data_IF_466166281466
#
_entry.id   IF_466166281466
#
_cell.length_a   1.000
_cell.length_b   1.000
_cell.length_c   1.000
_cell.angle_alpha   90.00
_cell.angle_beta   90.00
_cell.angle_gamma   90.00
#
_symmetry.space_group_name_H-M   'P 1'
#
loop_
_entity.id
_entity.type
_entity.pdbx_description
1 polymer ?
#
# COMPACT_ATOMS: atom_id res chain seq x y z
N UNK A 1 -5.44 -17.27 -17.31
CA UNK A 1 -4.61 -16.19 -17.77
C UNK A 1 -4.62 -15.22 -16.54
N UNK A 2 -4.13 -14.98 -15.01
CA UNK A 2 -5.03 -14.27 -14.47
C UNK A 2 -4.09 -13.23 -14.03
N UNK A 3 -3.03 -12.53 -15.13
CA UNK A 3 -2.65 -11.18 -14.53
C UNK A 3 -3.40 -10.08 -14.84
N UNK A 4 -3.97 -9.02 -14.43
CA UNK A 4 -4.85 -7.94 -14.21
C UNK A 4 -6.35 -8.72 -13.97
N UNK A 5 -6.21 -9.75 -13.54
CA UNK A 5 -7.60 -10.21 -12.63
C UNK A 5 -7.39 -9.73 -11.26
N UNK A 6 -9.01 -8.68 -10.70
CA UNK A 6 -9.03 -8.73 -9.39
C UNK A 6 -9.50 -10.18 -8.45
N UNK A 7 -8.60 -10.34 -7.36
CA UNK A 7 -8.22 -11.41 -6.47
C UNK A 7 -8.89 -11.18 -4.98
N UNK A 8 -9.81 -11.80 -4.36
CA UNK A 8 -10.08 -11.15 -2.84
C UNK A 8 -9.44 -11.92 -1.59
N UNK A 9 -9.20 -11.51 -0.84
CA UNK A 9 -8.48 -12.34 0.19
C UNK A 9 -9.12 -13.54 0.76
N UNK A 10 -8.10 -14.66 0.61
CA UNK A 10 -8.70 -16.28 0.66
C UNK A 10 -9.11 -16.76 -0.34
N UNK A 11 -8.92 -15.93 -2.00
CA UNK A 11 -9.28 -16.25 -2.95
C UNK A 11 -8.24 -17.61 -3.46
N UNK A 12 -8.24 -19.09 -4.08
CA UNK A 12 -7.41 -19.75 -4.41
C UNK A 12 -6.32 -19.29 -5.30
N UNK A 13 -4.88 -19.40 -5.39
CA UNK A 13 -4.34 -19.01 -6.62
C UNK A 13 -3.80 -20.09 -7.23
N UNK A 14 -3.15 -21.04 -6.50
CA UNK A 14 -2.48 -22.03 -6.93
C UNK A 14 -2.51 -23.35 -5.49
N UNK A 15 -2.19 -24.48 -6.54
CA UNK A 15 -2.22 -25.85 -5.12
C UNK A 15 -0.37 -26.03 -5.23
N UNK A 16 -0.05 -26.51 -4.05
CA UNK A 16 1.25 -26.89 -3.81
C UNK A 16 1.84 -27.97 -3.76
N UNK A 17 2.18 -29.13 -3.86
CA UNK A 17 2.75 -30.37 -3.51
C UNK A 17 4.35 -29.78 -2.71
N UNK A 18 4.23 -30.15 -1.20
CA UNK A 18 5.33 -30.07 -0.57
C UNK A 18 5.73 -31.63 0.31
N UNK A 19 6.76 -32.50 0.55
CA UNK A 19 6.61 -33.53 1.30
C UNK A 19 6.74 -33.07 2.99
N UNK A 20 7.27 -31.59 3.70
CA UNK A 20 7.67 -31.37 4.65
C UNK A 20 5.67 -31.26 4.65
N UNK A 21 4.95 -30.68 4.06
CA UNK A 21 3.69 -30.38 4.06
C UNK A 21 2.71 -31.28 4.63
N UNK A 22 3.15 -32.51 3.64
CA UNK A 22 2.51 -33.88 3.79
C UNK A 22 2.99 -34.23 5.19
N UNK A 23 4.26 -35.11 5.11
CA UNK A 23 4.42 -35.42 7.07
C UNK A 23 3.75 -34.48 8.45
N UNK A 24 4.38 -33.51 8.02
CA UNK A 24 3.37 -32.77 9.35
C UNK A 24 2.03 -33.08 9.25
N UNK A 25 1.20 -32.85 8.11
CA UNK A 25 -0.32 -33.57 8.35
C UNK A 25 -0.45 -34.75 9.04
N UNK A 26 0.42 -35.71 8.14
CA UNK A 26 0.56 -37.13 8.96
C UNK A 26 0.91 -36.81 10.50
N UNK A 27 1.74 -36.01 11.03
CA UNK A 27 1.58 -36.37 12.50
C UNK A 27 1.18 -35.26 13.11
N UNK A 28 -0.10 -34.78 12.45
CA UNK A 28 -1.53 -34.42 13.41
C UNK A 28 -2.18 -35.05 13.11
N UNK A 29 -2.30 -35.90 12.44
CA UNK A 29 -3.29 -36.88 12.46
C UNK A 29 -2.76 -38.09 13.02
N UNK A 30 -1.62 -38.35 13.56
CA UNK A 30 -1.54 -39.26 14.34
C UNK A 30 -1.58 -38.52 15.50
N UNK A 31 -1.14 -37.69 16.24
CA UNK A 31 -1.66 -36.47 17.14
C UNK A 31 -3.12 -37.12 17.50
N UNK A 32 -3.68 -36.54 16.66
CA UNK A 32 -5.53 -36.50 17.03
C UNK A 32 -5.37 -38.20 17.62
N UNK A 33 -4.86 -39.20 16.91
CA UNK A 33 -5.16 -40.88 17.00
C UNK A 33 -4.79 -41.26 18.50
N UNK A 34 -3.42 -40.44 18.73
CA UNK A 34 -2.90 -40.69 20.03
C UNK A 34 -3.73 -40.18 21.49
N UNK A 35 -4.25 -38.90 20.93
CA UNK A 35 -5.26 -38.61 21.78
C UNK A 35 -6.33 -39.25 22.20
N UNK A 36 -7.18 -39.81 20.95
CA UNK A 36 -8.54 -40.48 21.19
C UNK A 36 -7.53 -41.75 22.26
N UNK A 37 -6.85 -42.39 22.01
CA UNK A 37 -5.86 -43.73 22.80
C UNK A 37 -6.05 -43.37 24.25
N UNK A 38 -4.96 -42.16 24.51
CA UNK A 38 -4.66 -41.66 26.07
C UNK A 38 -6.13 -41.27 26.55
N UNK A 39 -7.15 -40.71 25.75
CA UNK A 39 -8.75 -40.25 26.52
C UNK A 39 -8.99 -41.19 27.14
N UNK A 40 -8.71 -42.71 27.21
CA UNK A 40 -9.22 -43.55 27.71
C UNK A 40 -8.60 -44.19 28.89
N UNK A 41 -6.99 -43.67 29.10
CA UNK A 41 -6.07 -43.77 30.24
C UNK A 41 -5.96 -42.11 31.22
N UNK A 42 -6.03 -42.33 32.09
CA UNK A 42 -6.47 -41.75 33.57
C UNK A 42 -5.18 -40.76 33.60
N UNK A 43 -5.13 -39.26 33.44
CA UNK A 43 -4.17 -38.65 33.11
C UNK A 43 -3.45 -38.59 32.77
N UNK A 44 -3.76 -38.96 31.33
CA UNK A 44 -2.64 -38.81 30.24
C UNK A 44 -3.47 -37.52 29.15
N UNK A 45 -4.68 -37.23 29.50
CA UNK A 45 -5.60 -36.53 28.30
C UNK A 45 -4.68 -35.18 28.24
N UNK A 46 -4.07 -34.95 29.01
CA UNK A 46 -3.27 -33.17 28.73
C UNK A 46 -2.38 -33.34 27.83
N UNK A 47 -1.18 -34.73 27.64
CA UNK A 47 -0.12 -34.80 27.16
C UNK A 47 -0.75 -34.99 25.23
N UNK A 48 -2.19 -35.18 25.81
CA UNK A 48 -2.80 -35.46 24.06
C UNK A 48 -3.26 -34.26 23.22
N UNK A 49 -3.74 -33.52 24.07
CA UNK A 49 -4.11 -32.69 23.98
C UNK A 49 -2.98 -31.41 23.36
N UNK A 50 -1.73 -31.47 24.29
CA UNK A 50 -0.77 -30.75 23.66
C UNK A 50 -0.17 -31.08 22.25
N UNK A 51 -0.02 -32.72 22.06
CA UNK A 51 0.23 -33.29 21.14
C UNK A 51 0.03 -31.92 19.55
N UNK A 52 -1.54 -32.28 19.68
CA UNK A 52 -2.52 -32.00 18.52
C UNK A 52 -1.90 -30.62 18.35
N UNK A 53 -2.01 -29.61 19.69
CA UNK A 53 -1.88 -28.29 19.15
C UNK A 53 -0.70 -27.72 18.85
N UNK A 54 0.55 -28.75 19.07
CA UNK A 54 2.01 -28.47 18.25
C UNK A 54 1.78 -28.59 17.07
N UNK A 55 1.60 -30.07 16.67
CA UNK A 55 1.43 -29.89 15.32
C UNK A 55 0.35 -29.06 14.68
N UNK A 56 -1.04 -28.92 15.02
CA UNK A 56 -1.55 -27.96 14.28
C UNK A 56 -1.03 -26.97 14.13
N UNK A 57 -0.09 -26.09 14.97
CA UNK A 57 0.75 -25.03 15.32
C UNK A 57 1.39 -24.72 14.19
N UNK A 58 2.61 -25.93 13.75
CA UNK A 58 3.03 -25.70 12.67
C UNK A 58 2.36 -25.96 10.98
N UNK A 59 1.26 -26.28 11.29
CA UNK A 59 1.05 -26.25 9.78
C UNK A 59 -0.03 -24.55 10.17
N UNK A 60 -0.07 -23.93 10.80
CA UNK A 60 -0.78 -22.80 11.12
C UNK A 60 0.46 -21.43 10.54
N UNK A 61 1.65 -22.12 11.15
CA UNK A 61 2.94 -21.13 10.89
C UNK A 61 3.40 -21.25 9.10
N UNK A 62 2.75 -22.20 8.55
CA UNK A 62 2.99 -22.57 7.32
C UNK A 62 1.87 -21.89 6.45
N UNK A 63 0.94 -21.23 7.15
CA UNK A 63 -0.11 -20.61 6.31
C UNK A 63 -1.52 -21.37 5.66
N UNK A 64 -1.30 -22.56 6.40
CA UNK A 64 -2.47 -23.84 5.98
C UNK A 64 -3.66 -23.45 6.42
N UNK A 65 -5.06 -23.24 5.16
CA UNK A 65 -5.87 -22.38 5.53
C UNK A 65 -6.71 -23.18 6.23
N UNK A 66 -7.13 -22.52 7.30
CA UNK A 66 -8.06 -23.12 8.48
C UNK A 66 -9.31 -24.21 8.36
N UNK A 67 -9.36 -23.81 6.93
CA UNK A 67 -10.26 -24.82 5.92
C UNK A 67 -10.28 -26.15 5.88
N UNK A 68 -8.94 -26.11 5.48
CA UNK A 68 -8.03 -26.82 4.76
C UNK A 68 -7.74 -28.26 6.46
N UNK A 69 -7.14 -27.41 7.21
CA UNK A 69 -7.12 -27.77 8.58
C UNK A 69 -8.17 -28.86 9.15
N UNK A 70 -9.79 -28.42 9.27
CA UNK A 70 -10.44 -28.36 9.63
C UNK A 70 -11.27 -29.84 8.66
N UNK A 71 -11.16 -29.76 7.29
CA UNK A 71 -10.99 -31.27 6.68
C UNK A 71 -10.34 -32.41 6.93
N UNK A 72 -9.25 -32.13 6.96
CA UNK A 72 -8.00 -33.06 7.41
C UNK A 72 -8.55 -33.77 8.51
N UNK A 73 -9.03 -32.83 9.39
CA UNK A 73 -9.31 -33.55 11.12
C UNK A 73 -10.72 -34.17 11.19
N UNK A 74 -11.58 -33.53 9.84
CA UNK A 74 -13.10 -34.72 9.80
C UNK A 74 -12.94 -35.92 8.81
N UNK A 75 -11.85 -35.58 8.08
CA UNK A 75 -11.40 -37.02 6.99
C UNK A 75 -10.78 -37.75 7.69
N UNK A 76 -9.27 -37.43 8.53
CA UNK A 76 -8.95 -38.10 9.13
C UNK A 76 -7.36 -38.84 7.74
N UNK A 77 -7.65 -37.67 6.74
CA UNK A 77 -6.92 -38.32 5.56
C UNK A 77 -5.54 -36.71 5.37
N UNK A 78 -4.42 -37.18 4.88
CA UNK A 78 -3.74 -36.01 4.84
C UNK A 78 -4.02 -36.03 3.05
N UNK A 79 -4.12 -34.53 2.91
CA UNK A 79 -3.96 -34.38 1.31
C UNK A 79 -2.64 -33.89 0.53
N UNK A 80 -2.60 -34.73 -0.32
CA UNK A 80 -1.32 -34.55 -1.31
C UNK A 80 -0.96 -33.01 -1.60
N UNK A 81 -2.20 -32.28 -2.03
CA UNK A 81 -1.75 -30.86 -2.29
C UNK A 81 -2.55 -29.90 -1.52
N UNK A 82 -2.02 -28.77 -1.47
CA UNK A 82 -2.82 -27.79 -0.61
C UNK A 82 -2.79 -26.38 -0.95
N UNK A 83 -3.82 -25.71 -1.16
CA UNK A 83 -3.79 -24.87 -2.12
C UNK A 83 -3.54 -23.55 -1.02
N UNK A 84 -2.63 -23.04 -1.67
CA UNK A 84 -2.30 -21.43 -0.96
C UNK A 84 -3.75 -20.51 -1.36
N UNK A 85 -3.90 -19.72 -0.97
CA UNK A 85 -4.50 -18.56 -1.11
C UNK A 85 -4.41 -16.86 -0.77
N UNK A 86 -5.01 -16.24 -1.62
CA UNK A 86 -4.57 -14.78 -1.54
C UNK A 86 -4.60 -14.60 -0.01
N UNK A 87 -3.19 -13.71 1.00
CA UNK A 87 -3.42 -13.29 1.85
C UNK A 87 -4.09 -11.81 2.00
N UNK A 88 -4.04 -10.72 1.04
CA UNK A 88 -4.81 -9.79 0.35
C UNK A 88 -5.67 -9.80 -1.02
N UNK A 89 -6.38 -8.89 -0.19
CA UNK A 89 -7.55 -8.58 -2.22
C UNK A 89 -6.44 -7.79 -2.87
N UNK A 90 -6.57 -7.52 -4.35
CA UNK A 90 -5.84 -6.17 -4.99
C UNK A 90 -6.26 -7.21 -6.29
N UNK A 91 -5.11 -6.36 -7.29
CA UNK A 91 -4.79 -7.13 -8.80
C UNK A 91 -3.90 -7.78 -9.03
N UNK A 92 -3.61 -8.65 -9.35
CA UNK A 92 -2.69 -9.43 -10.21
C UNK A 92 -1.86 -8.61 -11.28
N UNK A 93 -0.79 -8.74 -10.49
CA UNK A 93 0.36 -7.69 -11.49
C UNK A 93 1.11 -8.91 -12.19
N UNK A 94 1.84 -10.06 -11.16
CA UNK A 94 2.96 -10.85 -11.90
C UNK A 94 2.46 -11.53 -11.29
N UNK A 95 2.36 -12.87 -12.70
CA UNK A 95 2.70 -14.52 -11.94
C UNK A 95 3.62 -15.25 -12.49
N UNK A 96 4.32 -15.81 -12.06
CA UNK A 96 5.53 -15.99 -12.11
C UNK A 96 5.42 -17.98 -12.28
N UNK A 97 4.13 -18.19 -11.74
CA UNK A 97 4.46 -20.27 -11.86
C UNK A 97 3.58 -20.29 -12.84
N UNK A 98 3.85 -21.76 -12.83
CA UNK A 98 3.30 -22.73 -14.42
C UNK A 98 3.30 -23.95 -13.52
N UNK A 99 1.95 -24.72 -14.02
CA UNK A 99 1.94 -26.10 -13.70
C UNK A 99 3.50 -27.17 -13.78
N UNK A 100 3.70 -27.10 -12.72
CA UNK A 100 4.85 -28.76 -12.69
C UNK A 100 5.72 -28.08 -12.06
N UNK A 101 5.93 -26.12 -11.94
CA UNK A 101 7.24 -25.34 -11.55
C UNK A 101 7.61 -25.95 -10.11
N UNK A 102 8.83 -26.40 -10.21
CA UNK A 102 9.45 -26.05 -8.44
C UNK A 102 9.78 -24.35 -7.90
N UNK A 103 8.68 -24.38 -6.48
CA UNK A 103 9.01 -22.94 -5.60
C UNK A 103 9.92 -23.30 -4.97
N UNK A 104 10.78 -22.72 -4.61
CA UNK A 104 11.96 -22.22 -4.08
C UNK A 104 11.38 -21.74 -2.02
N UNK A 105 11.84 -21.70 -1.13
CA UNK A 105 11.82 -20.82 -0.14
C UNK A 105 12.17 -19.52 -0.23
N UNK A 106 11.74 -18.49 -0.28
CA UNK A 106 11.88 -17.18 -0.36
C UNK A 106 11.13 -17.06 -2.24
N UNK A 107 10.85 -17.42 -2.68
CA UNK A 107 10.00 -17.42 -4.06
C UNK A 107 9.06 -16.18 -4.45
N UNK A 108 8.99 -15.37 -5.40
CA UNK A 108 7.75 -14.48 -5.55
C UNK A 108 6.40 -14.91 -6.47
N UNK A 109 5.89 -16.50 -6.07
CA UNK A 109 5.24 -16.88 -7.56
C UNK A 109 4.27 -15.69 -8.21
N UNK A 110 3.85 -14.97 -6.78
CA UNK A 110 2.22 -14.18 -7.41
C UNK A 110 2.96 -12.71 -7.21
N UNK A 111 2.85 -11.98 -7.33
CA UNK A 111 2.54 -10.21 -7.01
C UNK A 111 1.24 -9.50 -7.19
N UNK A 112 0.95 -9.01 -6.19
CA UNK A 112 -0.36 -8.71 -5.46
C UNK A 112 -0.70 -6.97 -5.66
N UNK A 113 -1.49 -6.08 -6.06
CA UNK A 113 -1.30 -4.50 -5.91
C UNK A 113 -2.49 -4.81 -5.26
N UNK A 114 -3.12 -3.97 -4.17
CA UNK A 114 -4.10 -2.86 -3.22
C UNK A 114 -3.67 -1.87 -4.33
N UNK A 115 -4.94 -1.42 -5.35
CA UNK A 115 -4.65 -0.36 -6.00
C UNK A 115 -5.75 0.51 -5.61
N UNK A 116 -6.66 0.51 -4.26
CA UNK A 116 -7.68 1.11 -3.60
C UNK A 116 -7.36 2.16 -3.66
N UNK A 117 -5.88 2.70 -2.94
CA UNK A 117 -5.43 3.87 -2.93
C UNK A 117 -3.98 4.37 -3.72
N UNK A 118 -3.62 5.23 -4.04
CA UNK A 118 -2.48 5.30 -5.19
C UNK A 118 -1.95 6.60 -4.82
N UNK A 119 -0.39 6.49 -4.41
CA UNK A 119 0.85 7.69 -4.30
C UNK A 119 0.93 8.41 -5.03
N UNK A 120 1.02 9.77 -5.46
CA UNK A 120 1.56 10.46 -6.72
C UNK A 120 2.61 11.11 -6.10
N UNK A 121 3.89 11.04 -6.98
CA UNK A 121 5.13 11.62 -6.25
C UNK A 121 4.63 12.88 -7.69
N UNK A 122 5.19 14.21 -6.90
CA UNK A 122 5.27 15.42 -7.56
C UNK A 122 6.56 15.92 -6.91
N UNK A 123 7.04 16.18 -8.09
CA UNK A 123 8.86 17.02 -7.84
C UNK A 123 8.47 18.68 -7.58
N UNK A 124 8.97 19.14 -6.76
CA UNK A 124 8.71 20.54 -6.21
C UNK A 124 10.25 21.11 -6.10
N UNK A 125 9.94 22.28 -6.72
CA UNK A 125 10.83 23.10 -6.65
C UNK A 125 11.54 23.86 -5.46
N UNK A 126 12.37 23.92 -5.22
CA UNK A 126 13.31 24.26 -3.46
C UNK A 126 12.53 25.48 -3.38
N UNK A 127 12.13 26.50 -3.90
CA UNK A 127 11.53 27.99 -3.50
C UNK A 127 10.07 27.45 -3.71
N UNK A 128 9.33 26.47 -3.96
CA UNK A 128 8.20 26.20 -3.88
C UNK A 128 7.36 25.79 -2.65
N UNK A 129 8.82 24.91 -2.34
CA UNK A 129 8.31 23.83 -0.96
C UNK A 129 7.71 24.56 0.62
N UNK A 130 8.18 26.48 0.31
CA UNK A 130 7.48 27.04 1.85
C UNK A 130 6.55 27.01 1.62
N UNK A 131 5.53 26.76 0.75
CA UNK A 131 4.11 26.88 0.45
C UNK A 131 3.87 25.64 0.64
N UNK A 132 4.08 24.13 0.50
CA UNK A 132 3.83 22.85 0.71
C UNK A 132 3.57 22.63 2.13
N UNK A 133 2.51 21.81 2.56
CA UNK A 133 2.21 21.20 4.05
C UNK A 133 1.79 20.15 4.07
N UNK A 134 2.13 19.25 5.12
CA UNK A 134 1.36 18.14 5.31
C UNK A 134 -0.18 18.22 5.38
N UNK A 135 -1.11 17.44 4.71
CA UNK A 135 -2.41 17.91 5.13
C UNK A 135 -2.93 18.83 3.62
N UNK A 136 -2.17 19.47 2.71
CA UNK A 136 -2.86 20.64 2.22
C UNK A 136 -3.18 19.71 1.09
N UNK A 137 -4.74 19.95 0.60
CA UNK A 137 -5.45 19.35 -0.43
C UNK A 137 -4.40 19.66 -2.09
N UNK A 138 -4.69 18.52 -2.85
CA UNK A 138 -4.13 18.65 -3.72
C UNK A 138 -5.21 18.61 -5.04
N UNK A 139 -4.91 18.93 -6.36
CA UNK A 139 -5.64 18.91 -7.40
C UNK A 139 -4.97 18.28 -8.47
N UNK A 140 -5.21 17.11 -8.76
CA UNK A 140 -4.83 16.38 -9.72
C UNK A 140 -5.18 16.08 -11.25
N UNK A 141 -4.84 16.01 -12.44
CA UNK A 141 -5.24 15.44 -14.04
C UNK A 141 -3.97 14.50 -14.66
N UNK A 142 -4.87 13.42 -14.95
CA UNK A 142 -3.89 12.92 -15.79
C UNK A 142 -3.95 12.97 -17.12
N UNK A 143 -2.73 12.43 -18.02
CA UNK A 143 -3.21 13.02 -19.63
C UNK A 143 -3.79 11.44 -20.37
N UNK A 144 -3.46 10.53 -19.40
CA UNK A 144 -4.43 9.48 -19.69
C UNK A 144 -6.06 8.89 -19.48
N UNK A 145 -6.44 10.33 -18.43
CA UNK A 145 -8.13 10.24 -18.23
C UNK A 145 -8.13 11.74 -18.61
N UNK A 146 -8.88 12.31 -19.83
CA UNK A 146 -8.88 13.35 -19.61
C UNK A 146 -10.10 13.93 -19.16
N UNK A 147 -10.10 15.44 -18.70
CA UNK A 147 -11.05 15.72 -18.06
C UNK A 147 -11.82 15.48 -16.97
N UNK A 148 -10.83 14.81 -16.38
CA UNK A 148 -11.18 14.13 -15.11
C UNK A 148 -10.55 14.78 -14.16
N UNK A 149 -10.35 15.32 -13.22
CA UNK A 149 -9.70 15.82 -12.13
C UNK A 149 -10.21 14.72 -10.37
N UNK A 150 -8.96 14.46 -9.92
CA UNK A 150 -8.63 13.69 -8.96
C UNK A 150 -8.21 14.71 -7.77
N UNK A 151 -8.59 14.75 -6.58
CA UNK A 151 -8.47 15.14 -5.41
C UNK A 151 -7.37 14.35 -4.22
N UNK A 152 -6.07 14.68 -3.90
CA UNK A 152 -5.99 14.14 -2.85
C UNK A 152 -5.57 15.07 -2.00
N UNK A 153 -4.26 14.66 -0.90
CA UNK A 153 -3.85 15.56 0.22
C UNK A 153 -2.09 14.99 0.24
N UNK A 154 -1.62 16.07 0.66
CA UNK A 154 -0.16 16.12 0.42
C UNK A 154 -0.11 15.08 1.86
N UNK A 155 1.16 13.37 1.95
CA UNK A 155 0.97 13.13 3.07
C UNK A 155 2.12 12.93 3.55
N UNK A 156 3.47 13.26 2.55
CA UNK A 156 4.58 13.70 2.82
C UNK A 156 5.62 14.22 2.33
N UNK A 157 6.27 15.43 2.51
CA UNK A 157 7.63 15.93 1.71
C UNK A 157 8.61 15.35 2.13
N UNK A 158 9.21 15.01 1.44
CA UNK A 158 11.03 14.62 1.22
C UNK A 158 11.65 15.51 2.16
N UNK A 159 12.45 15.25 3.41
CA UNK A 159 13.11 16.27 3.35
C UNK A 159 14.72 16.61 2.83
N UNK A 160 14.55 15.56 2.23
CA UNK A 160 15.93 15.46 1.04
C UNK A 160 15.70 16.15 -0.23
N UNK A 161 16.18 16.89 -0.55
CA UNK A 161 16.48 17.54 -2.31
C UNK A 161 17.17 16.66 -2.93
N UNK A 162 16.36 16.19 -4.53
CA UNK A 162 17.62 15.65 -5.44
C UNK A 162 18.44 16.64 -6.38
N UNK A 163 20.05 16.32 -5.85
CA UNK A 163 20.77 17.45 -6.07
C UNK A 163 20.58 17.67 -7.97
N UNK A 164 20.54 16.92 -8.35
CA UNK A 164 20.55 17.29 -9.73
C UNK A 164 19.80 18.09 -10.33
N UNK A 165 18.20 17.96 -10.32
CA UNK A 165 16.84 18.96 -10.24
C UNK A 165 16.12 19.90 -9.38
N UNK A 166 17.61 19.93 -8.01
CA UNK A 166 16.56 20.85 -7.06
C UNK A 166 15.17 20.36 -6.56
N UNK A 167 14.65 19.38 -6.91
CA UNK A 167 13.53 18.88 -6.20
C UNK A 167 13.25 18.94 -4.94
N UNK A 168 12.62 18.69 -4.02
CA UNK A 168 11.85 17.81 -3.34
C UNK A 168 10.46 16.56 -3.80
N UNK A 169 10.59 15.58 -3.40
CA UNK A 169 9.85 14.82 -3.92
C UNK A 169 8.54 15.17 -3.18
N UNK A 170 7.05 15.05 -3.41
CA UNK A 170 5.97 15.46 -2.52
C UNK A 170 5.40 14.18 -2.65
N UNK A 171 5.20 13.42 -1.55
CA UNK A 171 4.26 12.37 -1.68
C UNK A 171 2.43 12.67 -1.73
N UNK A 172 1.55 12.68 -2.59
CA UNK A 172 0.33 12.77 -2.64
C UNK A 172 -0.53 11.24 -2.30
N UNK A 173 -1.26 11.68 -1.42
CA UNK A 173 -2.56 10.48 -1.60
C UNK A 173 -3.90 10.55 -2.22
N UNK A 174 -4.34 9.86 -3.04
CA UNK A 174 -5.44 10.01 -3.85
C UNK A 174 -5.98 8.25 -3.11
N UNK A 175 -7.84 8.05 -3.25
CA UNK A 175 -8.13 7.61 -3.24
C UNK A 175 -8.76 7.23 -4.82
N UNK A 176 -8.37 6.05 -4.92
CA UNK A 176 -8.53 5.47 -6.62
C UNK A 176 -9.70 4.29 -6.95
N UNK A 177 -11.00 4.63 -6.26
CA UNK A 177 -12.03 3.37 -6.62
C UNK A 177 -12.15 3.08 -8.08
N UNK A 178 -12.48 1.65 -8.30
CA UNK A 178 -12.60 1.01 -9.53
C UNK A 178 -11.18 0.50 -10.36
N UNK A 179 -10.26 1.24 -9.43
CA UNK A 179 -8.34 1.02 -9.93
C UNK A 179 -8.67 1.89 -11.44
N UNK A 180 -8.59 3.07 -11.33
CA UNK A 180 -8.87 4.04 -12.81
C UNK A 180 -7.84 4.35 -12.80
N UNK A 181 -6.65 4.23 -11.93
CA UNK A 181 -5.70 5.01 -11.57
C UNK A 181 -4.12 3.83 -12.02
N UNK A 182 -3.35 3.68 -12.80
CA UNK A 182 -2.52 2.41 -13.00
C UNK A 182 -1.36 2.93 -12.69
N UNK A 183 -0.21 2.29 -11.91
CA UNK A 183 0.83 3.00 -11.73
C UNK A 183 1.76 3.15 -12.74
N UNK A 184 2.52 4.24 -12.50
CA UNK A 184 3.38 4.90 -13.76
C UNK A 184 2.96 5.64 -14.74
N UNK A 185 1.51 5.91 -14.50
CA UNK A 185 0.62 7.15 -15.07
C UNK A 185 0.99 8.95 -14.60
N UNK A 186 1.51 9.46 -15.83
CA UNK A 186 2.14 10.15 -15.60
C UNK A 186 0.36 11.57 -15.49
N UNK A 187 1.05 12.59 -14.53
CA UNK A 187 0.02 13.79 -14.58
C UNK A 187 -0.11 15.05 -14.24
N UNK A 188 -0.29 15.72 -14.21
CA UNK A 188 -0.26 17.52 -13.49
C UNK A 188 -0.63 17.30 -12.05
N UNK A 189 -0.09 18.34 -10.99
CA UNK A 189 -0.74 18.45 -9.79
C UNK A 189 -0.68 19.92 -9.32
N UNK A 190 -1.99 20.43 -8.94
CA UNK A 190 -1.68 21.78 -8.09
C UNK A 190 -2.04 22.18 -6.92
N UNK A 191 -1.24 22.10 -6.49
CA UNK A 191 -0.82 22.66 -5.34
C UNK A 191 -1.70 23.73 -4.74
N UNK A 192 -2.55 23.87 -3.82
CA UNK A 192 -3.55 24.66 -3.22
C UNK A 192 -2.73 25.33 -2.22
N UNK A 193 -2.22 26.56 -2.38
CA UNK A 193 -1.18 27.40 -1.12
C UNK A 193 -2.02 27.36 -0.08
N UNK A 194 -1.62 27.72 1.17
CA UNK A 194 -2.56 28.38 2.27
C UNK A 194 -3.17 29.33 1.72
N UNK A 195 -4.00 30.02 1.89
CA UNK A 195 -4.50 31.40 1.83
C UNK A 195 -3.24 32.25 3.18
N UNK A 196 -2.79 33.47 2.41
CA UNK A 196 -2.19 34.08 3.95
C UNK A 196 -2.69 35.49 3.15
N UNK A 197 -3.16 36.22 4.60
CA UNK A 197 -3.74 37.43 4.04
C UNK A 197 -2.41 38.56 3.91
N UNK A 198 -2.83 38.76 3.34
CA UNK A 198 -1.28 39.81 2.59
C UNK A 198 -2.19 41.46 1.89
N UNK A 199 -1.54 42.36 2.46
CA UNK A 199 -1.41 43.80 1.55
C UNK A 199 -1.27 43.61 0.36
N UNK A 200 -2.20 43.99 -0.59
CA UNK A 200 -2.16 43.57 -2.54
C UNK A 200 -1.84 45.26 -2.31
N UNK A 201 -0.95 45.52 -3.50
CA UNK A 201 -0.89 46.48 -3.78
C UNK A 201 -0.90 46.37 -5.61
N UNK A 202 -1.52 47.17 -6.42
CA UNK A 202 -1.26 47.18 -8.06
C UNK A 202 0.32 47.06 -8.18
N UNK A 203 0.55 46.26 -9.05
CA UNK A 203 2.06 46.67 -9.53
C UNK A 203 2.77 47.59 -9.98
N UNK A 204 1.75 48.69 -10.73
CA UNK A 204 1.34 50.00 -11.53
C UNK A 204 1.87 51.08 -10.10
N UNK A 205 1.95 50.82 -8.71
CA UNK A 205 1.93 51.47 -7.83
C UNK A 205 3.07 51.10 -7.26
N UNK A 206 3.70 50.24 -7.68
CA UNK A 206 5.28 50.05 -7.23
C UNK A 206 6.33 50.62 -7.68
N UNK A 207 7.25 51.72 -7.56
CA UNK A 207 8.43 52.30 -8.22
C UNK A 207 9.86 51.75 -7.73
N UNK A 208 10.03 50.82 -8.48
CA UNK A 208 11.08 49.79 -8.67
C UNK A 208 12.90 50.97 -8.73
N UNK A 209 13.67 50.67 -7.77
CA UNK A 209 14.68 51.65 -8.44
C UNK A 209 16.05 50.61 -8.85
N UNK A 210 15.50 49.32 -8.52
CA UNK A 210 16.67 48.58 -8.99
C UNK A 210 17.66 47.91 -7.71
N UNK A 211 17.63 48.71 -6.51
CA UNK A 211 18.16 48.59 -5.48
C UNK A 211 16.80 48.61 -4.31
N UNK A 212 16.07 49.55 -4.41
CA UNK A 212 14.58 49.49 -3.46
C UNK A 212 12.93 49.60 -4.26
N UNK A 213 12.34 49.08 -4.03
CA UNK A 213 11.28 48.81 -4.14
C UNK A 213 10.23 49.66 -3.28
N UNK A 214 9.56 51.26 -3.60
CA UNK A 214 9.07 51.92 -2.99
C UNK A 214 7.04 52.53 -3.77
N UNK A 215 6.93 52.62 -2.61
CA UNK A 215 5.30 53.16 -2.55
C UNK A 215 5.02 54.00 -2.15
N UNK A 216 3.78 55.15 -2.69
CA UNK A 216 3.72 56.45 -2.18
C UNK A 216 2.26 56.20 -1.31
N UNK A 217 2.55 56.24 -0.05
CA UNK A 217 0.92 56.05 0.71
C UNK A 217 0.36 57.10 0.31
N UNK A 218 -0.94 57.72 0.01
CA UNK A 218 -1.65 58.85 0.03
C UNK A 218 -2.20 59.21 1.60
N UNK A 219 -1.98 60.43 2.07
CA UNK A 219 -1.91 60.74 3.60
C UNK A 219 -3.35 61.46 3.47
N UNK A 220 -4.21 61.87 1.96
CA UNK A 220 -4.90 62.91 2.20
C UNK A 220 -4.11 64.27 2.26
N UNK A 221 -5.03 65.52 1.63
CA UNK A 221 -4.19 66.87 1.23
C UNK A 221 -2.94 67.13 0.64
N UNK A 222 -3.26 66.16 -0.99
CA UNK A 222 -2.21 66.70 -1.55
C UNK A 222 -0.72 65.16 -0.80
N UNK A 223 -0.97 64.97 0.08
CA UNK A 223 0.27 64.89 0.97
C UNK A 223 0.37 63.08 0.74
N UNK A 224 2.32 62.55 0.20
CA UNK A 224 2.44 61.48 -0.06
C UNK A 224 3.56 60.59 1.09
N UNK A 225 3.44 59.84 1.46
CA UNK A 225 4.19 59.25 2.19
C UNK A 225 5.19 57.85 1.48
N UNK A 226 5.99 58.03 1.34
CA UNK A 226 7.22 56.90 0.44
C UNK A 226 7.09 55.99 1.64
N UNK A 227 7.21 54.77 1.25
CA UNK A 227 7.23 53.54 2.23
C UNK A 227 8.01 52.34 1.19
N UNK A 228 9.36 51.67 1.65
CA UNK A 228 9.77 50.74 1.09
C UNK A 228 9.64 49.63 1.57
#
# INVERSE_FOLDING_TARGET
>A
DCVGAPVQRGEPLFSIYSPELLATQEDLLLALKTRRDLASARGLAADGDDLVASARRKLQLWDVPAATLARIEQTGQAERTITVVSPVSGVVVKKEVVPGMRIEAGGMPYEIWDLTSVWVLADVYETDLKQVRVGAPATLTFKALPGQEYQGRVAFVDPVLEPKTRTAKVRISLANPGAALKPEMFGEVVLKSVPRQALRIPADAVIDSGTRSVVFVALGDGKFQPRV
#
